data_IF_247759328266
#
_entry.id   IF_247759328266
#
_cell.length_a   1.000
_cell.length_b   1.000
_cell.length_c   1.000
_cell.angle_alpha   90.00
_cell.angle_beta   90.00
_cell.angle_gamma   90.00
#
_symmetry.space_group_name_H-M   'P 1'
#
loop_
_entity.id
_entity.type
_entity.pdbx_description
1 polymer ?
#
# COMPACT_ATOMS: atom_id res chain seq x y z
N UNK A 1 -34.73 -37.85 -24.73
CA UNK A 1 -32.79 -38.37 -24.50
C UNK A 1 -32.49 -36.55 -24.70
N UNK A 2 -32.89 -35.49 -23.16
CA UNK A 2 -32.64 -34.11 -23.63
C UNK A 2 -31.48 -33.91 -22.63
N UNK A 3 -30.07 -33.51 -23.13
CA UNK A 3 -28.90 -32.89 -22.12
C UNK A 3 -29.48 -31.32 -22.25
N UNK A 4 -29.58 -31.19 -20.69
CA UNK A 4 -29.30 -30.06 -20.20
C UNK A 4 -28.16 -29.42 -19.99
N UNK A 5 -28.18 -28.49 -20.95
CA UNK A 5 -26.81 -27.51 -20.49
C UNK A 5 -26.67 -26.68 -19.08
N UNK A 6 -26.13 -27.02 -18.07
CA UNK A 6 -25.81 -26.08 -17.12
C UNK A 6 -24.17 -25.38 -17.37
N UNK A 7 -25.13 -24.22 -17.25
CA UNK A 7 -23.80 -22.78 -17.65
C UNK A 7 -23.06 -22.65 -16.64
N UNK A 8 -22.54 -22.94 -16.04
CA UNK A 8 -21.68 -22.44 -14.33
C UNK A 8 -21.00 -21.03 -15.23
N UNK A 9 -21.48 -19.92 -14.85
CA UNK A 9 -20.91 -18.73 -14.81
C UNK A 9 -19.65 -18.41 -13.78
N UNK A 10 -18.21 -18.72 -14.60
CA UNK A 10 -17.39 -18.44 -13.36
C UNK A 10 -17.28 -17.03 -13.48
N UNK A 11 -17.23 -16.46 -12.47
CA UNK A 11 -16.88 -15.04 -12.07
C UNK A 11 -15.28 -15.09 -11.75
N UNK A 12 -14.87 -14.77 -13.20
CA UNK A 12 -12.86 -14.41 -12.86
C UNK A 12 -13.08 -13.02 -12.72
N UNK A 13 -12.64 -13.19 -10.99
CA UNK A 13 -12.37 -12.12 -10.43
C UNK A 13 -11.05 -11.16 -10.96
N UNK A 14 -10.92 -11.14 -12.30
CA UNK A 14 -9.52 -10.09 -12.80
C UNK A 14 -9.24 -9.21 -11.96
N UNK A 15 -8.38 -9.28 -10.74
CA UNK A 15 -7.38 -8.93 -10.19
C UNK A 15 -6.87 -7.53 -11.12
N UNK A 16 -6.83 -6.59 -11.29
CA UNK A 16 -6.31 -5.84 -12.53
C UNK A 16 -5.20 -5.36 -11.29
N UNK A 17 -4.06 -5.75 -11.34
CA UNK A 17 -3.07 -4.73 -10.83
C UNK A 17 -2.79 -4.16 -11.94
N UNK A 18 -3.03 -2.39 -11.52
CA UNK A 18 -3.36 -1.35 -12.60
C UNK A 18 -1.11 -1.43 -12.29
N UNK A 19 -0.83 -1.42 -13.63
CA UNK A 19 0.35 -0.31 -13.93
C UNK A 19 0.08 0.72 -14.19
N UNK A 20 -0.42 1.44 -13.60
CA UNK A 20 -0.12 3.69 -13.76
C UNK A 20 0.71 3.96 -13.99
N UNK A 21 1.70 4.07 -15.28
CA UNK A 21 2.75 5.25 -15.59
C UNK A 21 1.84 6.83 -14.78
N UNK A 22 2.47 6.23 -13.38
CA UNK A 22 2.77 7.73 -12.79
C UNK A 22 3.81 8.99 -13.80
N UNK A 23 3.07 9.74 -14.21
CA UNK A 23 3.84 11.09 -15.00
C UNK A 23 5.05 11.21 -13.35
N UNK A 24 6.09 11.00 -13.80
CA UNK A 24 7.40 11.57 -13.10
C UNK A 24 7.32 12.87 -12.99
N UNK A 25 6.72 13.52 -11.85
CA UNK A 25 6.65 14.78 -11.51
C UNK A 25 8.40 15.07 -10.84
N UNK A 26 9.60 15.46 -11.91
CA UNK A 26 10.78 16.09 -11.19
C UNK A 26 10.66 16.52 -10.00
N UNK A 27 11.63 16.12 -9.10
CA UNK A 27 11.33 16.52 -7.19
C UNK A 27 12.77 16.90 -7.23
N UNK A 28 13.06 18.11 -7.32
CA UNK A 28 13.86 18.84 -7.20
C UNK A 28 15.20 18.62 -7.50
N UNK A 29 15.27 17.87 -8.48
CA UNK A 29 16.63 17.08 -8.75
C UNK A 29 17.18 15.83 -8.22
N UNK A 30 16.61 15.30 -7.10
CA UNK A 30 16.59 14.04 -6.37
C UNK A 30 16.76 13.01 -7.40
N UNK A 31 15.77 13.00 -8.52
CA UNK A 31 16.07 11.88 -9.59
C UNK A 31 17.77 12.01 -10.16
N UNK A 32 18.04 12.91 -10.30
CA UNK A 32 19.40 12.85 -10.45
C UNK A 32 20.44 12.63 -9.31
N UNK A 33 20.45 12.28 -8.02
CA UNK A 33 21.14 12.22 -6.85
C UNK A 33 20.60 10.49 -6.66
N UNK A 34 19.80 9.83 -6.42
CA UNK A 34 19.38 8.47 -6.40
C UNK A 34 18.66 7.69 -7.19
N UNK A 35 19.05 6.07 -7.67
CA UNK A 35 19.21 5.92 -8.29
C UNK A 35 17.09 5.47 -8.66
N UNK A 36 16.60 5.38 -7.30
CA UNK A 36 15.19 5.19 -7.52
C UNK A 36 14.08 5.88 -6.20
N UNK A 37 13.40 6.37 -6.76
CA UNK A 37 12.55 7.31 -5.46
C UNK A 37 11.03 6.42 -5.69
N UNK A 38 10.16 6.89 -4.61
CA UNK A 38 8.87 6.55 -4.74
C UNK A 38 8.14 7.12 -3.23
N UNK A 39 7.33 7.46 -3.27
CA UNK A 39 5.78 8.18 -2.14
C UNK A 39 5.00 7.44 -2.36
N UNK A 40 4.10 6.83 -1.80
CA UNK A 40 2.88 6.24 -2.02
C UNK A 40 1.80 6.07 -0.74
N UNK A 41 0.78 6.20 -0.79
CA UNK A 41 -0.32 5.82 0.08
C UNK A 41 -0.51 5.14 0.93
N UNK A 42 -0.18 4.65 1.83
CA UNK A 42 -0.48 3.50 2.50
C UNK A 42 -1.65 2.85 2.47
N UNK A 43 -2.56 3.21 2.41
CA UNK A 43 -3.82 2.79 2.71
C UNK A 43 -4.45 2.21 1.58
N UNK A 44 -4.48 3.00 0.35
CA UNK A 44 -4.96 2.75 -0.82
C UNK A 44 -4.03 2.17 -2.06
N UNK A 45 -2.56 2.51 -1.81
CA UNK A 45 -1.55 1.80 -2.19
C UNK A 45 -1.26 3.25 -3.78
N UNK A 46 -2.11 4.36 -3.65
CA UNK A 46 -1.97 5.11 -4.89
C UNK A 46 -0.28 5.65 -5.00
N UNK A 47 0.49 6.24 -6.13
CA UNK A 47 1.37 6.32 -5.90
C UNK A 47 1.40 7.72 -6.24
N UNK A 48 2.24 8.49 -5.62
CA UNK A 48 2.78 10.03 -5.85
C UNK A 48 3.54 10.23 -6.47
N UNK A 49 4.62 9.78 -6.11
CA UNK A 49 5.82 10.02 -6.85
C UNK A 49 6.44 8.98 -7.50
N UNK A 50 6.71 8.82 -8.46
CA UNK A 50 7.58 7.08 -8.89
C UNK A 50 8.93 7.41 -9.78
N UNK A 51 10.06 7.06 -9.34
CA UNK A 51 11.09 7.45 -10.51
C UNK A 51 11.75 5.61 -10.48
N UNK A 52 12.19 5.56 -11.11
CA UNK A 52 13.02 4.41 -11.61
C UNK A 52 12.25 3.16 -10.64
N UNK A 53 10.86 2.80 -10.55
CA UNK A 53 10.41 2.38 -9.34
C UNK A 53 10.48 0.68 -10.01
N UNK A 54 10.36 0.17 -10.51
CA UNK A 54 10.58 -0.96 -11.54
C UNK A 54 11.62 -1.77 -11.60
N UNK A 55 12.93 -1.35 -11.67
CA UNK A 55 14.23 -1.73 -11.94
C UNK A 55 14.38 -2.52 -10.29
N UNK A 56 14.82 -3.74 -10.55
CA UNK A 56 15.29 -4.43 -9.61
C UNK A 56 16.46 -4.45 -9.14
N UNK A 57 16.44 -3.54 -8.17
CA UNK A 57 18.18 -3.02 -7.01
C UNK A 57 18.72 -4.07 -5.77
N UNK A 58 19.98 -3.71 -5.97
CA UNK A 58 20.61 -3.97 -4.39
C UNK A 58 19.69 -3.35 -3.29
N UNK A 59 19.37 -3.98 -2.27
CA UNK A 59 18.94 -3.84 -1.31
C UNK A 59 19.14 -3.19 0.05
N UNK A 60 20.43 -4.48 0.20
CA UNK A 60 20.76 -4.33 1.37
C UNK A 60 19.92 -4.80 2.79
N UNK A 61 20.22 -4.35 4.19
CA UNK A 61 19.26 -4.29 5.14
C UNK A 61 17.70 -4.20 4.94
N UNK A 62 17.38 -3.78 3.65
CA UNK A 62 16.22 -3.46 3.62
C UNK A 62 14.97 -5.18 3.54
N UNK A 63 15.80 -5.83 3.20
CA UNK A 63 15.75 -7.32 2.96
C UNK A 63 15.13 -7.59 4.57
N UNK A 64 16.01 -7.51 5.71
CA UNK A 64 15.46 -7.92 6.99
C UNK A 64 13.42 -7.59 7.02
N UNK A 65 13.10 -6.40 6.05
CA UNK A 65 11.59 -6.53 6.51
C UNK A 65 10.85 -7.71 6.22
N UNK A 66 11.44 -8.30 5.18
CA UNK A 66 10.74 -10.04 4.82
C UNK A 66 10.74 -10.77 5.37
N UNK A 67 12.20 -10.57 6.12
CA UNK A 67 12.74 -11.50 7.28
C UNK A 67 11.97 -11.48 8.54
N UNK A 68 11.31 -10.36 8.87
CA UNK A 68 10.62 -9.66 10.07
C UNK A 68 9.09 -10.27 9.59
N UNK A 69 8.63 -10.07 8.54
CA UNK A 69 7.52 -10.36 7.89
C UNK A 69 6.88 -12.14 8.32
N UNK A 70 8.14 -12.70 8.04
CA UNK A 70 7.88 -14.40 8.00
C UNK A 70 8.03 -15.10 9.45
N UNK A 71 8.97 -14.37 10.38
CA UNK A 71 9.15 -14.68 11.60
C UNK A 71 7.56 -13.78 12.71
N UNK A 72 7.29 -13.06 12.17
CA UNK A 72 5.70 -12.11 12.42
C UNK A 72 4.64 -13.31 12.23
N UNK A 73 4.73 -14.00 10.97
CA UNK A 73 3.13 -14.88 10.60
C UNK A 73 3.72 -16.04 11.17
N UNK A 74 4.67 -16.60 11.21
CA UNK A 74 5.15 -17.84 12.51
C UNK A 74 5.03 -17.92 14.04
N UNK A 75 5.00 -16.70 14.29
CA UNK A 75 4.10 -16.07 15.64
C UNK A 75 2.56 -16.65 15.62
N UNK A 76 2.18 -15.44 14.62
CA UNK A 76 0.78 -15.00 14.17
C UNK A 76 0.06 -16.89 14.42
N UNK A 77 0.88 -17.93 14.15
CA UNK A 77 0.86 -18.93 13.52
C UNK A 77 0.89 -19.95 14.69
N UNK A 78 1.48 -19.49 15.89
CA UNK A 78 1.60 -20.19 17.48
C UNK A 78 2.68 -21.00 17.19
N UNK A 79 3.51 -20.94 16.05
CA UNK A 79 4.86 -21.88 16.10
C UNK A 79 6.23 -22.08 17.36
N UNK A 80 6.16 -20.53 17.59
CA UNK A 80 6.66 -19.47 18.94
C UNK A 80 6.25 -18.30 19.06
N UNK A 81 6.89 -18.19 20.85
CA UNK A 81 6.57 -16.78 20.98
C UNK A 81 7.44 -16.15 21.23
N UNK A 82 7.08 -14.68 21.82
CA UNK A 82 7.85 -13.90 21.65
C UNK A 82 9.29 -13.73 23.17
N UNK A 83 8.89 -14.79 23.67
CA UNK A 83 9.62 -14.96 25.29
C UNK A 83 10.44 -16.19 25.21
N UNK A 84 10.19 -17.31 23.64
CA UNK A 84 10.70 -18.23 23.46
C UNK A 84 12.37 -17.84 23.52
N UNK A 85 13.02 -18.83 23.82
CA UNK A 85 14.82 -18.70 23.88
C UNK A 85 15.27 -19.30 22.52
N UNK A 86 15.89 -18.50 22.10
CA UNK A 86 16.82 -19.07 20.35
C UNK A 86 18.10 -19.12 21.15
N UNK A 87 18.58 -20.65 20.93
CA UNK A 87 20.44 -20.53 21.39
C UNK A 87 21.34 -20.46 19.57
N UNK A 88 21.80 -19.39 20.09
CA UNK A 88 22.53 -18.78 18.83
C UNK A 88 23.43 -19.55 17.99
N UNK A 89 23.78 -19.92 17.19
CA UNK A 89 24.71 -20.75 16.72
C UNK A 89 26.10 -19.55 16.10
N UNK A 90 26.84 -20.49 15.69
CA UNK A 90 28.26 -20.02 15.73
C UNK A 90 28.04 -19.39 14.18
N UNK A 91 27.63 -19.28 13.00
CA UNK A 91 27.16 -18.90 11.69
C UNK A 91 26.10 -17.79 12.20
N UNK A 92 25.19 -17.65 13.05
CA UNK A 92 24.73 -16.29 13.82
C UNK A 92 25.72 -15.52 13.54
N UNK A 93 26.53 -15.99 14.80
CA UNK A 93 27.40 -15.12 15.44
C UNK A 93 28.35 -14.41 15.00
N UNK A 94 28.34 -15.04 13.87
CA UNK A 94 29.89 -14.73 12.91
C UNK A 94 29.57 -13.86 11.53
N UNK A 95 28.09 -13.13 11.51
CA UNK A 95 27.74 -12.24 10.63
C UNK A 95 28.45 -10.91 11.08
N UNK A 96 29.25 -10.27 9.51
CA UNK A 96 29.14 -9.23 10.23
C UNK A 96 28.79 -8.30 9.70
N UNK A 97 29.00 -6.61 9.97
CA UNK A 97 28.38 -5.57 9.49
C UNK A 97 27.65 -5.08 10.88
N UNK A 98 26.71 -4.58 10.48
CA UNK A 98 25.68 -4.55 11.60
C UNK A 98 25.77 -6.04 12.33
N UNK A 99 25.51 -5.28 14.12
CA UNK A 99 25.17 -6.75 14.48
C UNK A 99 24.46 -6.02 16.13
N UNK A 100 23.51 -7.29 16.70
CA UNK A 100 23.47 -7.36 18.08
C UNK A 100 24.42 -7.59 18.92
N UNK A 101 25.69 -8.12 18.87
CA UNK A 101 27.00 -8.38 18.73
C UNK A 101 26.37 -10.15 19.80
N UNK A 102 25.94 -10.60 19.18
CA UNK A 102 25.53 -12.16 19.75
C UNK A 102 26.75 -12.70 19.75
N UNK A 103 26.43 -13.68 20.77
CA UNK A 103 27.53 -15.02 21.04
C UNK A 103 27.13 -16.63 20.74
N UNK A 104 27.97 -17.35 20.19
CA UNK A 104 27.64 -18.69 20.05
C UNK A 104 27.32 -19.29 21.62
N UNK A 105 26.23 -20.32 21.01
CA UNK A 105 25.76 -20.62 22.37
C UNK A 105 24.49 -20.09 23.47
N UNK A 106 24.54 -18.11 23.25
CA UNK A 106 24.23 -18.04 23.74
C UNK A 106 22.57 -17.74 23.84
N UNK A 107 21.73 -17.75 25.02
CA UNK A 107 20.20 -18.00 25.07
C UNK A 107 19.40 -16.41 24.64
N UNK A 108 18.84 -16.54 23.53
CA UNK A 108 18.24 -14.92 23.53
C UNK A 108 16.47 -14.88 23.65
N UNK A 109 15.98 -14.39 23.93
CA UNK A 109 14.74 -13.99 23.33
C UNK A 109 14.32 -13.73 22.02
N UNK A 110 13.17 -14.38 21.11
CA UNK A 110 12.72 -13.91 19.88
C UNK A 110 12.14 -13.02 19.74
N UNK A 111 11.77 -11.57 20.87
CA UNK A 111 11.62 -11.00 21.14
C UNK A 111 12.98 -9.51 21.11
N UNK A 112 13.82 -9.73 21.23
CA UNK A 112 15.20 -9.26 21.47
C UNK A 112 15.63 -9.66 20.18
N UNK A 113 15.65 -10.55 19.66
CA UNK A 113 16.55 -11.07 18.31
C UNK A 113 15.37 -9.98 17.20
N UNK A 114 14.35 -9.73 17.28
CA UNK A 114 13.78 -8.61 16.23
C UNK A 114 13.74 -7.27 16.80
N UNK A 115 13.70 -7.18 17.99
CA UNK A 115 14.01 -5.43 18.74
C UNK A 115 15.99 -5.35 17.83
N UNK A 116 16.95 -6.38 18.31
CA UNK A 116 18.14 -6.40 17.22
C UNK A 116 17.92 -6.32 15.03
N UNK A 117 17.03 -6.65 14.94
CA UNK A 117 16.95 -7.26 13.67
C UNK A 117 16.49 -5.74 13.19
N UNK A 118 15.29 -5.20 13.60
CA UNK A 118 14.53 -3.29 13.22
C UNK A 118 15.62 -2.57 13.62
N UNK A 119 15.84 -2.38 14.94
CA UNK A 119 16.48 -1.65 15.56
C UNK A 119 17.49 -0.95 15.27
N UNK A 120 18.70 -2.30 15.11
CA UNK A 120 20.02 -1.73 15.07
C UNK A 120 20.38 -2.48 13.75
N UNK A 121 19.49 -3.19 13.29
CA UNK A 121 19.84 -3.78 12.04
C UNK A 121 20.84 -5.29 11.70
N UNK A 122 20.95 -5.73 13.18
CA UNK A 122 21.57 -6.75 13.34
C UNK A 122 21.71 -8.17 12.32
N UNK A 123 22.86 -8.26 11.41
CA UNK A 123 22.83 -9.06 10.39
C UNK A 123 22.89 -10.53 11.28
N UNK A 124 23.44 -11.09 12.78
CA UNK A 124 23.62 -12.13 13.36
C UNK A 124 22.06 -12.29 13.64
N UNK A 125 21.42 -11.41 14.39
CA UNK A 125 19.96 -11.77 14.78
C UNK A 125 19.16 -12.47 13.20
N UNK A 126 19.52 -11.32 12.30
CA UNK A 126 18.58 -12.00 11.03
C UNK A 126 19.09 -13.48 11.07
N UNK A 127 20.21 -13.92 10.84
CA UNK A 127 20.43 -15.20 10.81
C UNK A 127 19.78 -15.85 11.80
N UNK A 128 20.06 -15.79 13.06
CA UNK A 128 19.45 -16.49 14.18
C UNK A 128 17.81 -17.08 13.86
N UNK A 129 17.49 -15.40 13.33
CA UNK A 129 15.54 -16.10 12.94
C UNK A 129 15.30 -16.93 12.20
N UNK A 130 16.33 -16.83 10.98
CA UNK A 130 16.13 -17.30 9.61
C UNK A 130 16.39 -19.00 10.12
N UNK A 131 17.55 -18.95 11.16
CA UNK A 131 17.35 -20.41 11.52
C UNK A 131 16.32 -20.95 12.62
N UNK A 132 15.93 -20.47 13.10
CA UNK A 132 14.63 -20.48 14.18
C UNK A 132 13.50 -20.76 12.98
N UNK A 133 12.73 -19.66 12.48
CA UNK A 133 11.71 -20.16 11.40
C UNK A 133 12.18 -21.02 10.20
N UNK A 134 13.34 -21.18 9.67
CA UNK A 134 13.59 -22.17 8.20
C UNK A 134 14.62 -23.38 9.00
N UNK A 135 14.51 -23.48 10.09
CA UNK A 135 15.24 -24.76 10.36
C UNK A 135 17.15 -24.56 10.17
N UNK A 136 17.31 -23.95 8.61
CA UNK A 136 18.71 -23.28 8.23
C UNK A 136 18.44 -22.21 7.27
N UNK A 137 19.21 -21.12 6.79
CA UNK A 137 18.86 -19.81 6.48
C UNK A 137 18.62 -20.47 4.87
N UNK A 138 18.85 -21.16 4.56
CA UNK A 138 19.07 -21.87 3.00
C UNK A 138 17.36 -21.85 2.65
N UNK A 139 16.97 -22.50 3.70
CA UNK A 139 15.38 -23.28 3.80
C UNK A 139 14.53 -21.59 4.31
N UNK A 140 14.93 -21.06 4.81
CA UNK A 140 14.66 -19.35 5.10
C UNK A 140 14.51 -18.83 3.81
N UNK A 141 15.69 -18.53 2.96
CA UNK A 141 15.78 -17.76 1.92
C UNK A 141 14.32 -18.52 0.73
N UNK A 142 14.27 -19.77 0.80
CA UNK A 142 13.24 -20.44 0.00
C UNK A 142 12.00 -20.07 0.01
N UNK A 143 11.74 -19.87 1.39
CA UNK A 143 10.25 -18.78 2.31
C UNK A 143 10.46 -17.60 1.96
N UNK A 144 11.48 -17.10 2.06
CA UNK A 144 11.55 -15.63 1.51
C UNK A 144 10.77 -15.40 -0.07
N UNK A 145 11.48 -16.02 -0.34
CA UNK A 145 11.07 -16.08 -2.09
C UNK A 145 9.85 -16.31 -2.60
N UNK A 146 9.48 -17.57 -2.07
CA UNK A 146 8.15 -17.93 -2.19
C UNK A 146 7.09 -16.71 -1.78
N UNK A 147 7.27 -16.32 -0.30
CA UNK A 147 6.63 -15.01 0.04
C UNK A 147 6.78 -13.98 -0.73
N UNK A 148 7.61 -13.69 -1.59
CA UNK A 148 7.61 -12.63 -2.50
C UNK A 148 6.93 -12.79 -3.92
N UNK A 149 6.50 -14.44 -4.02
CA UNK A 149 6.06 -14.47 -5.23
C UNK A 149 4.36 -14.75 -4.66
N UNK A 150 3.94 -15.03 -3.43
CA UNK A 150 3.02 -14.58 -3.37
C UNK A 150 2.24 -13.29 -2.81
N UNK A 151 3.22 -12.51 -2.52
CA UNK A 151 2.57 -10.81 -2.37
C UNK A 151 2.64 -10.40 -3.56
N UNK A 152 3.33 -10.78 -5.32
CA UNK A 152 3.31 -10.74 -6.04
C UNK A 152 4.34 -9.67 -6.16
N UNK A 153 5.42 -9.93 -5.54
CA UNK A 153 6.77 -8.79 -5.63
C UNK A 153 7.80 -9.11 -6.65
N UNK A 154 7.51 -8.50 -8.09
CA UNK A 154 7.48 -9.15 -9.23
C UNK A 154 9.34 -9.00 -9.12
N UNK A 155 9.71 -8.03 -8.94
CA UNK A 155 11.22 -7.50 -9.09
C UNK A 155 11.81 -8.17 -8.04
N UNK A 156 11.18 -8.88 -7.05
CA UNK A 156 12.19 -9.39 -6.01
C UNK A 156 12.71 -10.70 -5.80
N UNK A 157 14.34 -10.59 -5.12
CA UNK A 157 14.84 -12.14 -5.14
C UNK A 157 16.19 -12.03 -4.19
N UNK A 158 16.01 -13.24 -3.00
CA UNK A 158 16.46 -13.20 -1.56
C UNK A 158 17.70 -14.40 -2.26
N UNK A 159 18.80 -13.60 -1.40
CA UNK A 159 19.68 -14.70 -0.95
C UNK A 159 20.40 -15.04 0.15
N UNK A 160 20.01 -14.34 0.97
CA UNK A 160 20.04 -14.33 2.69
C UNK A 160 19.12 -13.63 3.47
N UNK A 161 19.11 -13.95 4.83
CA UNK A 161 18.49 -13.32 5.69
C UNK A 161 18.50 -11.97 5.93
N UNK A 162 19.70 -11.48 5.86
CA UNK A 162 20.18 -10.08 6.61
C UNK A 162 20.15 -8.95 5.12
N UNK A 163 20.60 -9.25 3.91
CA UNK A 163 20.63 -8.27 2.90
C UNK A 163 22.15 -8.02 2.53
N UNK A 164 23.01 -9.16 3.51
CA UNK A 164 24.74 -8.72 3.03
C UNK A 164 24.87 -9.15 1.98
N UNK A 165 25.67 -8.40 0.80
CA UNK A 165 26.37 -8.99 -0.16
C UNK A 165 27.42 -10.42 -0.09
N UNK A 166 26.58 -11.32 0.06
CA UNK A 166 27.65 -12.64 -0.29
C UNK A 166 27.86 -12.91 -1.94
N UNK A 167 29.47 -13.50 -1.71
CA UNK A 167 29.95 -13.87 -2.71
C UNK A 167 29.40 -13.16 -4.38
N UNK A 168 29.87 -11.75 -4.21
CA UNK A 168 29.40 -10.67 -5.14
C UNK A 168 28.05 -10.63 -5.81
N UNK A 169 26.62 -11.27 -4.34
CA UNK A 169 25.72 -11.45 -4.99
C UNK A 169 25.17 -10.23 -4.14
N UNK A 170 23.35 -9.86 -4.32
CA UNK A 170 22.77 -9.15 -3.47
C UNK A 170 21.39 -9.73 -3.66
N UNK A 171 20.90 -9.24 -2.10
CA UNK A 171 18.99 -9.92 -2.42
C UNK A 171 18.62 -8.26 -3.17
N UNK A 172 17.94 -8.22 -4.16
CA UNK A 172 17.38 -7.33 -5.13
C UNK A 172 16.00 -7.62 -4.67
N UNK A 173 15.21 -5.95 -4.83
CA UNK A 173 14.02 -5.41 -5.40
C UNK A 173 13.73 -4.41 -6.10
N UNK A 174 12.68 -4.09 -6.87
CA UNK A 174 12.03 -2.64 -7.13
C UNK A 174 11.38 -1.80 -5.30
N UNK A 175 11.34 -0.51 -5.86
CA UNK A 175 11.09 0.13 -5.41
C UNK A 175 9.63 0.06 -4.64
N UNK A 176 9.06 -0.10 -6.23
CA UNK A 176 7.95 -0.81 -6.10
C UNK A 176 7.14 -1.59 -4.85
N UNK A 177 8.26 -2.72 -5.03
CA UNK A 177 7.89 -4.01 -4.53
C UNK A 177 8.48 -3.61 -2.46
N UNK A 178 9.19 -3.20 -2.41
CA UNK A 178 9.78 -2.45 -1.16
C UNK A 178 8.59 -1.84 -0.68
N UNK A 179 7.83 -0.83 -1.52
CA UNK A 179 6.61 -0.32 -0.79
C UNK A 179 5.56 -1.05 -0.46
N UNK A 180 5.42 -2.15 -1.67
CA UNK A 180 4.59 -3.48 -1.60
C UNK A 180 4.47 -3.83 -0.34
N UNK A 181 5.56 -4.46 0.00
CA UNK A 181 6.14 -5.29 1.36
C UNK A 181 5.86 -4.44 2.74
N UNK A 182 5.93 -2.72 2.40
CA UNK A 182 6.22 -2.16 3.83
C UNK A 182 4.98 -1.82 4.04
N UNK A 183 4.16 -1.65 2.97
CA UNK A 183 2.32 -1.43 3.31
C UNK A 183 1.65 -2.71 3.70
N UNK A 184 2.28 -4.00 3.63
CA UNK A 184 1.59 -5.33 3.83
C UNK A 184 1.81 -5.79 5.26
N UNK A 185 3.57 -5.06 5.83
CA UNK A 185 3.93 -5.34 6.93
C UNK A 185 3.11 -4.39 7.87
N UNK A 186 2.86 -3.22 7.31
CA UNK A 186 2.18 -1.98 8.59
C UNK A 186 0.57 -2.54 9.16
N UNK A 187 0.36 -2.85 7.45
CA UNK A 187 -0.93 -3.17 7.80
C UNK A 187 -1.31 -4.48 8.35
N UNK A 188 -0.30 -5.74 8.14
CA UNK A 188 -0.41 -7.26 9.41
C UNK A 188 0.13 -6.96 10.80
N UNK A 189 0.73 -6.32 10.76
CA UNK A 189 1.37 -6.06 11.95
C UNK A 189 2.12 -4.65 12.26
N UNK A 190 1.02 -4.07 12.85
CA UNK A 190 1.41 -2.27 12.76
C UNK A 190 2.60 -2.09 14.09
N UNK A 191 2.52 -3.24 14.66
CA UNK A 191 3.85 -3.64 15.88
C UNK A 191 5.00 -3.05 15.20
N UNK A 192 5.08 -3.10 13.78
CA UNK A 192 6.67 -2.93 13.43
C UNK A 192 7.43 -1.41 13.73
N UNK A 193 5.99 -0.62 13.57
CA UNK A 193 6.26 1.25 13.86
C UNK A 193 6.86 1.22 15.25
N UNK A 194 6.97 0.69 16.13
CA UNK A 194 6.88 0.47 17.48
C UNK A 194 8.45 0.34 18.12
N UNK A 195 9.03 -1.40 16.73
CA UNK A 195 11.13 -0.97 16.84
C UNK A 195 11.22 0.11 15.91
N UNK A 196 10.80 0.52 14.99
CA UNK A 196 11.12 1.51 14.09
C UNK A 196 11.10 3.02 14.63
N UNK A 197 10.36 3.50 15.59
CA UNK A 197 10.62 4.48 16.38
C UNK A 197 11.42 4.32 17.73
N UNK A 198 12.01 3.19 18.12
CA UNK A 198 13.22 2.65 19.20
C UNK A 198 14.20 3.70 18.75
N UNK A 199 14.66 4.66 19.25
CA UNK A 199 16.17 5.39 18.67
C UNK A 199 17.01 4.83 19.47
N UNK A 200 17.30 4.16 20.23
CA UNK A 200 18.22 3.96 21.40
C UNK A 200 17.64 1.83 21.60
N UNK A 201 18.47 0.86 21.19
CA UNK A 201 18.13 -0.61 21.67
C UNK A 201 18.92 -0.54 22.86
N UNK A 202 18.46 -0.81 24.23
CA UNK A 202 18.92 -1.00 25.16
C UNK A 202 18.67 -2.37 26.02
N UNK A 203 19.56 -3.53 25.93
CA UNK A 203 19.49 -5.12 27.01
C UNK A 203 20.53 -4.77 28.04
N UNK A 204 20.17 -4.03 28.97
CA UNK A 204 21.32 -4.24 29.78
C UNK A 204 21.68 -5.43 30.40
N UNK A 205 20.87 -6.90 30.58
CA UNK A 205 21.43 -8.03 30.77
C UNK A 205 22.64 -8.48 30.22
N UNK A 206 23.11 -7.97 28.84
CA UNK A 206 23.51 -8.35 27.77
C UNK A 206 24.65 -7.39 27.98
N UNK A 207 24.65 -6.05 28.76
CA UNK A 207 25.40 -5.11 28.64
C UNK A 207 25.42 -4.24 26.93
N UNK A 208 24.24 -4.35 26.60
CA UNK A 208 24.11 -3.81 25.18
C UNK A 208 23.37 -3.06 25.26
N UNK A 209 24.10 -1.73 24.13
CA UNK A 209 23.70 -0.75 23.75
C UNK A 209 24.18 0.41 22.90
N UNK A 210 23.23 0.69 21.85
CA UNK A 210 23.38 1.13 20.48
C UNK A 210 22.10 2.03 19.98
N UNK A 211 22.36 2.89 19.15
CA UNK A 211 21.78 3.77 18.32
C UNK A 211 20.87 3.08 17.25
N UNK A 212 19.74 3.34 17.10
CA UNK A 212 18.89 3.33 15.80
C UNK A 212 19.39 3.45 14.78
N UNK A 213 19.49 2.46 13.88
CA UNK A 213 19.81 3.17 11.75
C UNK A 213 19.37 3.85 11.41
N UNK A 214 17.63 4.20 12.40
CA UNK A 214 16.52 4.82 11.53
C UNK A 214 16.98 6.24 11.57
N UNK A 215 17.05 7.32 10.60
CA UNK A 215 16.98 8.55 10.82
C UNK A 215 15.70 9.47 10.93
N UNK A 216 15.77 10.45 10.98
CA UNK A 216 14.80 11.12 10.89
C UNK A 216 13.28 11.40 12.08
N UNK A 217 13.50 9.57 13.03
CA UNK A 217 12.39 9.80 13.87
C UNK A 217 12.97 10.58 14.90
N UNK A 218 11.76 11.46 15.75
CA UNK A 218 12.03 12.71 16.21
C UNK A 218 12.67 13.73 15.72
N UNK A 219 13.32 14.26 14.77
CA UNK A 219 13.65 15.00 13.88
C UNK A 219 12.57 15.87 13.17
N UNK A 220 12.01 14.80 12.38
CA UNK A 220 10.67 15.42 11.32
C UNK A 220 9.26 14.70 11.92
N UNK A 221 8.53 15.48 12.13
CA UNK A 221 6.78 15.34 12.45
C UNK A 221 6.06 14.65 11.94
N UNK A 222 5.85 13.59 12.37
CA UNK A 222 4.93 12.02 11.94
C UNK A 222 5.67 11.50 11.55
N UNK A 223 7.09 11.29 11.69
CA UNK A 223 7.66 9.99 11.11
C UNK A 223 8.18 8.76 12.33
N UNK A 224 7.74 7.49 11.77
CA UNK A 224 7.90 6.58 12.98
C UNK A 224 8.24 5.59 12.20
N UNK A 225 9.19 5.46 11.06
CA UNK A 225 9.91 3.91 10.49
C UNK A 225 10.88 4.34 9.09
N UNK A 226 10.92 3.29 8.50
CA UNK A 226 10.82 1.98 8.83
C UNK A 226 12.41 1.24 9.04
N UNK A 227 13.53 0.78 7.93
CA UNK A 227 14.39 0.55 7.79
C UNK A 227 15.19 0.74 6.90
N UNK A 228 16.63 1.48 7.26
CA UNK A 228 17.58 1.20 6.34
C UNK A 228 18.27 0.40 5.89
N UNK A 229 18.95 0.65 4.43
CA UNK A 229 20.22 -0.70 3.64
C UNK A 229 20.97 0.11 3.33
N UNK A 230 21.83 -0.08 3.45
CA UNK A 230 23.81 0.32 2.88
C UNK A 230 24.74 -1.08 2.50
N UNK A 231 25.07 -1.39 1.34
CA UNK A 231 26.52 -1.76 1.19
C UNK A 231 27.00 -1.16 0.07
N UNK A 232 27.76 -1.42 -0.57
CA UNK A 232 28.72 -0.31 -1.38
C UNK A 232 27.80 -0.89 -2.73
N UNK A 233 27.41 -1.71 -3.34
CA UNK A 233 26.59 -2.18 -4.55
C UNK A 233 25.08 -1.00 -4.15
N UNK A 234 24.23 -1.05 -3.01
CA UNK A 234 23.33 -0.43 -3.09
C UNK A 234 23.06 0.95 -3.15
N UNK A 235 24.28 1.24 -2.45
CA UNK A 235 24.09 2.75 -2.03
C UNK A 235 23.45 2.92 -0.34
N UNK A 236 23.32 4.32 0.14
CA UNK A 236 22.38 4.58 1.21
C UNK A 236 21.05 4.85 0.64
N UNK A 237 20.37 3.33 1.20
CA UNK A 237 18.84 3.21 1.35
C UNK A 237 18.09 3.81 2.33
N UNK A 238 16.85 4.13 2.17
CA UNK A 238 15.92 4.49 3.23
C UNK A 238 14.55 3.96 3.08
N UNK A 239 13.54 3.14 3.52
CA UNK A 239 12.31 2.87 3.85
C UNK A 239 11.56 4.46 5.07
N UNK A 240 11.29 5.13 4.53
CA UNK A 240 10.75 6.09 5.74
C UNK A 240 9.04 5.82 5.59
N UNK A 241 8.45 6.00 6.95
CA UNK A 241 6.83 6.24 7.15
C UNK A 241 6.55 7.24 7.73
N UNK A 242 5.45 8.26 7.10
CA UNK A 242 5.20 9.05 8.25
C UNK A 242 3.53 9.27 8.19
N UNK A 243 2.90 9.85 9.25
CA UNK A 243 1.96 10.35 9.37
C UNK A 243 1.36 11.90 9.48
N UNK A 244 0.63 11.90 8.19
CA UNK A 244 0.71 13.30 7.90
C UNK A 244 -1.14 14.11 8.45
N UNK A 245 -1.08 14.64 9.48
CA UNK A 245 -2.64 15.20 9.86
C UNK A 245 -2.96 16.60 8.54
N UNK A 246 -4.01 16.70 8.39
CA UNK A 246 -4.59 17.70 7.40
C UNK A 246 -6.28 18.50 7.77
N UNK A 247 -6.23 19.06 8.27
CA UNK A 247 -7.48 19.43 9.65
C UNK A 247 -7.65 18.03 10.12
N UNK A 248 -9.36 17.57 10.12
CA UNK A 248 -9.34 16.23 10.45
C UNK A 248 -9.54 15.17 9.97
N UNK A 249 -8.81 15.09 8.83
CA UNK A 249 -7.63 13.79 7.79
C UNK A 249 -6.83 13.28 8.63
N UNK A 250 -6.67 12.33 9.04
CA UNK A 250 -5.11 11.39 9.08
C UNK A 250 -4.87 10.59 7.75
N UNK A 251 -3.84 10.31 7.69
CA UNK A 251 -3.22 9.67 6.48
C UNK A 251 -1.81 9.20 6.44
N UNK A 252 -1.38 7.98 5.87
CA UNK A 252 -0.36 7.88 6.24
C UNK A 252 0.53 7.45 4.63
N UNK A 253 2.13 7.70 4.75
CA UNK A 253 2.90 7.22 3.36
C UNK A 253 3.73 6.65 3.65
N UNK A 254 4.39 6.29 2.86
CA UNK A 254 5.49 5.01 2.68
C UNK A 254 6.29 6.17 1.68
N UNK A 255 7.46 6.00 1.80
CA UNK A 255 8.29 6.88 1.12
C UNK A 255 9.75 5.70 0.90
N UNK A 256 10.18 5.54 -0.23
CA UNK A 256 11.31 4.63 -0.86
C UNK A 256 12.29 5.49 -1.29
N UNK A 257 13.52 5.35 -0.75
CA UNK A 257 14.45 5.76 -1.46
C UNK A 257 16.18 5.13 -1.35
N UNK A 258 16.84 4.60 -2.92
CA UNK A 258 17.65 4.11 -3.36
C UNK A 258 18.82 4.75 -3.65
N UNK A 259 19.95 4.10 -3.24
CA UNK A 259 21.39 4.57 -4.28
C UNK A 259 21.21 6.05 -4.00
N UNK A 260 21.60 6.35 -2.48
CA UNK A 260 22.16 7.90 -2.23
C UNK A 260 23.59 7.58 -1.75
N UNK A 261 24.28 8.88 -2.23
CA UNK A 261 26.02 8.22 -2.31
C UNK A 261 26.79 8.30 -1.09
N UNK A 262 25.89 9.20 0.23
CA UNK A 262 26.23 9.09 1.46
C UNK A 262 25.14 9.09 2.62
N UNK A 263 25.62 8.66 3.64
CA UNK A 263 24.15 8.48 4.74
C UNK A 263 23.44 10.12 5.02
N UNK A 264 24.31 10.85 4.68
CA UNK A 264 24.28 12.11 5.11
C UNK A 264 22.83 12.96 3.79
N UNK A 265 23.45 12.56 2.51
CA UNK A 265 22.90 12.27 1.47
C UNK A 265 20.95 11.86 1.78
N UNK A 266 21.16 10.70 2.22
CA UNK A 266 20.17 9.86 2.32
C UNK A 266 18.99 10.29 3.22
N UNK A 267 19.41 11.03 4.58
CA UNK A 267 19.20 11.43 5.25
C UNK A 267 17.95 13.01 5.05
N UNK A 268 19.05 13.80 4.32
CA UNK A 268 18.55 14.87 3.66
C UNK A 268 17.18 14.99 2.41
N UNK A 269 17.93 13.69 1.35
CA UNK A 269 16.90 13.65 0.17
C UNK A 269 15.60 12.90 0.93
N UNK A 270 15.23 12.12 1.84
CA UNK A 270 14.47 11.87 2.62
C UNK A 270 13.54 12.99 2.83
N UNK A 271 14.56 13.63 4.03
CA UNK A 271 13.55 15.11 4.39
C UNK A 271 12.82 15.94 3.59
N UNK A 272 13.60 16.06 2.24
CA UNK A 272 13.16 16.89 1.31
C UNK A 272 12.02 16.48 0.46
N UNK A 273 11.91 15.29 0.23
CA UNK A 273 10.74 14.14 -0.05
C UNK A 273 9.53 14.39 0.67
N UNK A 274 10.04 13.97 2.26
CA UNK A 274 8.56 13.72 2.90
C UNK A 274 8.24 15.32 3.30
N UNK A 275 9.13 16.68 3.37
CA UNK A 275 8.26 17.75 3.49
C UNK A 275 7.54 18.24 2.38
N UNK A 276 7.63 18.00 1.07
CA UNK A 276 7.14 17.95 -0.36
C UNK A 276 5.66 17.48 -0.29
N UNK A 277 5.38 15.70 0.49
CA UNK A 277 4.54 15.21 0.25
C UNK A 277 3.78 16.06 1.71
N UNK A 278 4.32 16.41 2.49
CA UNK A 278 3.52 16.80 3.82
C UNK A 278 3.07 18.29 3.28
N UNK A 279 3.12 19.46 1.84
CA UNK A 279 2.92 20.34 1.48
C UNK A 279 2.04 20.21 0.33
N UNK A 280 2.25 18.93 -0.32
CA UNK A 280 1.86 19.13 -1.52
C UNK A 280 0.72 18.05 -1.77
N UNK A 281 0.31 16.94 -0.41
CA UNK A 281 -0.65 15.73 -0.57
C UNK A 281 -1.49 16.31 0.36
N UNK A 282 -2.69 15.89 0.17
CA UNK A 282 -4.12 16.22 0.52
C UNK A 282 -5.25 15.49 0.26
N UNK A 283 -6.11 15.64 1.13
CA UNK A 283 -7.59 14.64 1.12
C UNK A 283 -7.95 15.03 0.48
N UNK A 284 -8.94 14.39 -0.68
CA UNK A 284 -10.19 15.02 -1.51
C UNK A 284 -11.23 14.65 -1.77
N UNK A 285 -12.09 14.91 -1.39
CA UNK A 285 -13.44 14.10 -1.50
C UNK A 285 -13.96 14.00 -3.10
N UNK A 286 -14.18 13.13 -3.91
CA UNK A 286 -14.03 12.60 -5.23
C UNK A 286 -15.28 12.68 -5.90
N UNK A 287 -16.17 11.96 -4.98
CA UNK A 287 -17.84 11.48 -5.00
C UNK A 287 -17.98 12.77 -3.61
N UNK A 288 -19.31 13.19 -3.95
CA UNK A 288 -20.22 13.59 -2.67
C UNK A 288 -21.20 13.14 -3.09
N UNK A 289 -22.04 12.24 -1.82
CA UNK A 289 -23.56 11.58 -2.31
C UNK A 289 -24.48 13.27 -2.24
N UNK A 290 -24.33 13.62 -1.62
CA UNK A 290 -25.39 15.43 -1.21
C UNK A 290 -24.98 16.26 -2.77
N UNK A 291 -24.00 15.87 -3.55
CA UNK A 291 -24.50 16.56 -4.50
C UNK A 291 -23.99 15.96 -5.92
N UNK A 292 -24.06 14.82 -6.10
CA UNK A 292 -24.44 14.04 -6.74
C UNK A 292 -25.81 13.37 -7.36
N UNK A 293 -26.45 14.03 -8.38
CA UNK A 293 -27.57 12.87 -8.79
C UNK A 293 -27.55 12.93 -10.20
N UNK A 294 -27.80 11.21 -10.68
CA UNK A 294 -27.79 11.86 -12.29
C UNK A 294 -29.77 11.28 -12.52
N UNK A 295 -30.32 12.34 -12.87
CA UNK A 295 -31.79 11.27 -13.85
C UNK A 295 -31.66 10.89 -14.95
N UNK A 296 -32.17 9.71 -15.35
CA UNK A 296 -32.65 9.05 -16.28
C UNK A 296 -34.04 8.61 -16.48
N UNK A 297 -33.84 9.23 -17.40
CA UNK A 297 -35.41 9.02 -18.36
C UNK A 297 -35.83 7.61 -18.48
N UNK A 298 -37.00 7.08 -17.94
CA UNK A 298 -37.59 5.78 -17.78
C UNK A 298 -39.30 5.99 -17.93
N UNK A 299 -39.78 5.64 -19.57
CA UNK A 299 -40.83 5.85 -19.94
C UNK A 299 -42.09 4.77 -18.87
N UNK A 300 -41.24 3.85 -18.74
CA UNK A 300 -41.94 2.37 -17.99
C UNK A 300 -42.24 3.09 -16.31
N UNK A 301 -41.59 3.90 -15.97
CA UNK A 301 -41.87 4.35 -14.43
C UNK A 301 -42.76 5.48 -13.45
N UNK A 302 -43.07 5.28 -13.00
CA UNK A 302 -44.43 6.23 -12.61
C UNK A 302 -44.52 7.65 -12.49
N UNK A 303 -43.27 8.31 -12.42
CA UNK A 303 -42.91 9.41 -12.89
C UNK A 303 -42.02 9.54 -14.14
N UNK A 304 -41.99 8.74 -14.78
CA UNK A 304 -41.28 9.05 -16.21
C UNK A 304 -39.49 9.09 -15.75
N UNK A 305 -39.32 9.31 -14.90
CA UNK A 305 -37.87 8.85 -14.59
C UNK A 305 -37.26 8.14 -13.29
N UNK A 306 -35.89 7.98 -13.48
CA UNK A 306 -35.49 7.68 -12.07
C UNK A 306 -34.45 8.70 -11.85
N UNK A 307 -34.36 8.25 -10.43
CA UNK A 307 -32.78 9.62 -10.01
C UNK A 307 -31.85 8.45 -9.14
N UNK A 308 -30.60 8.28 -9.56
CA UNK A 308 -29.79 7.48 -9.29
C UNK A 308 -28.44 8.46 -8.41
N UNK A 309 -27.80 8.21 -7.28
CA UNK A 309 -27.20 8.48 -6.51
C UNK A 309 -25.77 7.42 -5.66
N UNK A 310 -24.85 8.02 -5.95
CA UNK A 310 -23.55 6.99 -5.54
C UNK A 310 -23.75 6.69 -4.35
N UNK A 311 -23.85 5.54 -4.12
CA UNK A 311 -23.94 4.53 -3.01
C UNK A 311 -23.25 5.16 -1.47
N UNK A 312 -22.42 5.50 -2.08
CA UNK A 312 -21.18 6.33 -0.67
C UNK A 312 -20.17 7.42 -1.12
N UNK A 313 -19.76 8.23 -0.39
CA UNK A 313 -18.69 9.13 -0.90
C UNK A 313 -17.47 8.04 -0.88
N UNK A 314 -16.82 8.83 -1.59
CA UNK A 314 -15.56 8.58 -2.26
C UNK A 314 -14.21 9.83 -1.80
N UNK A 315 -13.75 9.56 -0.68
CA UNK A 315 -12.53 10.22 -0.76
C UNK A 315 -11.01 9.53 -0.70
N UNK A 316 -10.61 10.46 -1.51
CA UNK A 316 -8.34 10.17 -1.56
C UNK A 316 -7.82 10.77 -1.35
N UNK A 317 -6.45 10.12 -1.06
CA UNK A 317 -5.39 10.75 -0.95
C UNK A 317 -4.68 11.43 -1.92
N UNK A 318 -4.43 12.38 -2.55
CA UNK A 318 -4.01 13.23 -3.46
C UNK A 318 -2.65 13.92 -3.99
N UNK A 319 -1.95 13.99 -4.86
CA UNK A 319 -1.36 15.40 -4.78
C UNK A 319 -1.75 16.63 -5.22
N UNK A 320 -1.75 17.77 -4.97
CA UNK A 320 -2.50 18.89 -5.52
C UNK A 320 -2.18 18.74 -6.94
N UNK A 321 -3.13 19.86 -7.99
CA UNK A 321 -2.62 19.50 -9.02
C UNK A 321 -3.15 18.55 -10.18
N UNK A 322 -3.77 17.29 -9.49
CA UNK A 322 -3.83 16.08 -10.16
C UNK A 322 -5.36 16.51 -10.34
N UNK A 323 -5.65 15.93 -11.76
CA UNK A 323 -7.35 17.20 -12.42
C UNK A 323 -7.52 15.37 -12.12
N UNK A 324 -8.92 14.49 -11.58
CA UNK A 324 -9.82 13.75 -11.70
C UNK A 324 -10.88 13.97 -12.58
N UNK A 325 -11.88 12.85 -13.55
CA UNK A 325 -12.75 13.20 -14.06
C UNK A 325 -13.72 11.97 -13.69
N UNK A 326 -15.04 12.28 -13.76
CA UNK A 326 -16.19 11.27 -13.37
C UNK A 326 -16.51 10.58 -15.09
N UNK A 327 -16.66 9.69 -15.52
CA UNK A 327 -17.65 8.65 -16.04
C UNK A 327 -18.90 7.94 -15.42
N UNK A 328 -19.78 8.23 -16.29
CA UNK A 328 -20.81 7.97 -15.53
C UNK A 328 -21.55 6.25 -15.84
N UNK A 329 -21.27 5.62 -16.37
CA UNK A 329 -22.10 4.15 -16.80
C UNK A 329 -23.29 3.46 -15.92
N UNK A 330 -24.45 4.13 -16.87
CA UNK A 330 -25.58 3.83 -16.58
C UNK A 330 -26.07 2.34 -17.12
N UNK A 331 -26.79 1.42 -16.42
CA UNK A 331 -27.07 -0.07 -16.79
C UNK A 331 -28.44 -0.24 -17.36
N UNK A 332 -29.02 -0.87 -17.63
CA UNK A 332 -30.55 -0.78 -17.77
C UNK A 332 -31.28 -1.08 -17.01
N UNK A 333 -32.34 -0.07 -16.93
CA UNK A 333 -33.14 -0.25 -15.43
C UNK A 333 -34.33 -0.94 -15.95
N UNK A 334 -34.77 -1.87 -14.92
CA UNK A 334 -35.29 -2.62 -14.67
C UNK A 334 -36.42 -2.16 -13.55
N UNK A 335 -37.64 -2.27 -13.51
CA UNK A 335 -38.53 -1.79 -12.59
C UNK A 335 -39.48 -2.86 -12.25
N UNK A 336 -39.45 -2.94 -10.90
CA UNK A 336 -39.10 -1.91 -10.17
C UNK A 336 -37.98 -2.11 -9.79
N UNK A 337 -37.85 -1.13 -9.29
CA UNK A 337 -36.34 -0.56 -8.03
C UNK A 337 -36.74 -0.56 -6.68
N UNK A 338 -35.92 -1.07 -5.77
CA UNK A 338 -35.65 -0.49 -4.60
C UNK A 338 -34.92 0.28 -4.21
N UNK A 339 -34.99 1.38 -3.57
CA UNK A 339 -34.07 2.40 -2.52
C UNK A 339 -32.45 1.63 -2.58
N UNK A 340 -31.26 1.73 -3.08
CA UNK A 340 -29.89 1.25 -2.61
C UNK A 340 -29.82 -0.06 -3.83
N UNK A 341 -30.71 -0.39 -4.90
CA UNK A 341 -30.69 -0.76 -5.84
C UNK A 341 -29.98 -0.62 -7.27
N UNK A 342 -28.53 -1.23 -7.09
CA UNK A 342 -27.24 -0.96 -8.36
C UNK A 342 -28.25 -0.66 -9.46
N UNK A 343 -27.50 -0.11 -10.28
CA UNK A 343 -27.95 0.49 -11.80
C UNK A 343 -27.20 0.90 -12.86
N UNK A 344 -25.68 1.06 -12.19
CA UNK A 344 -24.62 1.77 -12.89
C UNK A 344 -23.50 1.58 -11.81
N UNK A 345 -22.42 2.66 -12.07
CA UNK A 345 -21.25 2.58 -11.80
C UNK A 345 -20.93 4.22 -11.90
N UNK A 346 -20.13 4.92 -11.40
CA UNK A 346 -19.15 5.81 -11.53
C UNK A 346 -17.50 5.20 -11.36
N UNK A 347 -17.15 5.78 -12.60
CA UNK A 347 -16.03 5.36 -12.87
C UNK A 347 -14.50 6.87 -12.55
N UNK A 348 -14.37 6.89 -11.77
CA UNK A 348 -13.16 8.01 -11.20
C UNK A 348 -11.60 7.57 -11.62
N UNK A 349 -11.16 8.84 -12.85
CA UNK A 349 -10.32 8.86 -13.46
C UNK A 349 -9.20 9.59 -13.47
N UNK A 350 -7.64 9.31 -13.64
CA UNK A 350 -7.36 10.17 -13.66
C UNK A 350 -6.14 9.85 -15.11
N UNK A 351 -6.54 11.14 -16.16
CA UNK A 351 -6.17 10.73 -17.21
C UNK A 351 -7.21 10.23 -17.79
N UNK A 352 -6.91 8.62 -18.50
CA UNK A 352 -7.13 7.68 -18.94
C UNK A 352 -7.56 6.36 -18.20
N UNK A 353 -6.61 6.35 -16.89
CA UNK A 353 -7.23 5.43 -15.89
C UNK A 353 -7.98 5.61 -14.93
N UNK A 354 -8.83 4.53 -14.59
CA UNK A 354 -9.70 4.40 -13.98
C UNK A 354 -9.05 4.13 -12.26
N UNK A 355 -9.10 4.86 -11.55
CA UNK A 355 -8.38 4.87 -10.51
C UNK A 355 -9.47 4.50 -9.12
N UNK A 356 -10.84 4.62 -8.95
CA UNK A 356 -11.66 3.99 -8.46
C UNK A 356 -12.52 4.09 -9.38
N UNK A 357 -13.89 3.26 -8.61
CA UNK A 357 -15.29 2.67 -9.40
C UNK A 357 -15.72 3.09 -7.50
N UNK A 358 -16.97 3.42 -7.89
CA UNK A 358 -18.52 3.93 -6.65
C UNK A 358 -19.71 3.16 -7.73
N UNK A 359 -20.90 2.19 -6.84
CA UNK A 359 -21.74 1.66 -7.08
C UNK A 359 -22.90 3.16 -7.83
N UNK A 360 -23.84 3.55 -8.22
CA UNK A 360 -24.80 4.06 -8.94
C UNK A 360 -25.92 3.59 -8.74
N UNK A 361 -26.62 3.80 -7.31
CA UNK A 361 -28.15 3.25 -6.69
C UNK A 361 -29.10 3.97 -7.25
N UNK A 362 -30.07 2.92 -7.05
CA UNK A 362 -31.95 3.75 -6.76
C UNK A 362 -31.42 4.68 -5.62
N UNK A 363 -32.37 6.04 -5.95
CA UNK A 363 -32.16 7.05 -4.17
C UNK A 363 -33.59 6.61 -3.93
N UNK A 364 -34.39 6.03 -4.38
CA UNK A 364 -35.87 5.68 -3.40
C UNK A 364 -36.46 4.72 -4.48
N UNK A 365 -37.55 3.92 -4.13
CA UNK A 365 -38.37 3.37 -4.55
C UNK A 365 -38.89 3.88 -5.65
N UNK A 366 -38.85 2.84 -7.03
CA UNK A 366 -39.80 3.33 -7.75
C UNK A 366 -40.66 1.90 -8.47
N UNK A 367 -41.89 2.59 -8.98
CA UNK A 367 -42.63 1.46 -9.39
C UNK A 367 -42.98 1.50 -11.09
N UNK A 368 -43.18 0.55 -11.73
CA UNK A 368 -44.18 0.78 -13.23
C UNK A 368 -45.06 2.17 -13.14
N UNK A 369 -45.24 2.60 -14.18
CA UNK A 369 -46.36 3.19 -14.56
C UNK A 369 -48.07 2.81 -14.17
N UNK A 370 -48.70 2.88 -13.53
CA UNK A 370 -50.02 2.12 -14.16
C UNK A 370 -50.65 2.95 -14.94
N UNK A 371 -52.19 2.94 -15.85
CA UNK A 371 -52.53 3.25 -16.22
C UNK A 371 -53.14 4.55 -16.25
N UNK A 372 -53.36 5.26 -15.22
CA UNK A 372 -53.68 6.44 -15.05
C UNK A 372 -52.17 7.61 -14.88
N UNK A 373 -51.14 7.03 -13.96
CA UNK A 373 -50.26 7.49 -14.56
C UNK A 373 -49.41 8.00 -16.26
N UNK A 374 -50.25 7.12 -16.89
CA UNK A 374 -49.65 7.23 -18.37
C UNK A 374 -50.45 7.94 -18.83
N UNK A 375 -51.45 8.18 -18.71
CA UNK A 375 -52.78 9.33 -19.02
C UNK A 375 -52.18 10.55 -18.79
N UNK A 376 -52.37 10.89 -17.60
CA UNK A 376 -51.94 12.21 -16.66
C UNK A 376 -50.58 13.00 -17.96
N UNK A 377 -49.48 12.00 -17.80
CA UNK A 377 -48.33 12.24 -18.36
C UNK A 377 -48.49 12.90 -19.86
N UNK A 378 -49.47 11.59 -20.50
CA UNK A 378 -49.97 12.01 -21.79
C UNK A 378 -50.23 13.29 -22.27
N UNK A 379 -51.21 13.92 -21.16
CA UNK A 379 -52.38 14.68 -21.02
C UNK A 379 -51.14 16.24 -20.90
N UNK A 380 -50.22 16.06 -19.87
CA UNK A 380 -49.33 17.49 -19.41
C UNK A 380 -48.56 17.53 -20.91
N UNK A 381 -47.63 16.45 -21.47
CA UNK A 381 -46.98 16.20 -22.51
C UNK A 381 -47.61 17.35 -23.72
N UNK A 382 -49.01 17.24 -23.80
CA UNK A 382 -49.87 17.62 -25.03
C UNK A 382 -50.25 18.76 -24.34
N UNK A 383 -50.07 19.80 -23.38
CA UNK A 383 -50.34 20.90 -22.87
C UNK A 383 -48.92 21.53 -22.74
N UNK A 384 -48.09 20.70 -22.32
CA UNK A 384 -46.38 21.94 -22.69
C UNK A 384 -46.08 22.09 -24.42
N UNK A 385 -46.68 20.79 -25.63
CA UNK A 385 -46.79 20.82 -26.91
C UNK A 385 -47.18 22.18 -27.11
N UNK A 386 -48.41 22.64 -26.52
CA UNK A 386 -49.32 23.81 -27.18
C UNK A 386 -49.04 24.82 -26.30
N UNK A 387 -48.72 24.84 -25.46
CA UNK A 387 -47.22 26.50 -25.13
C UNK A 387 -46.78 26.72 -25.57
N UNK A 388 -45.89 25.84 -26.61
CA UNK A 388 -44.72 26.03 -27.42
C UNK A 388 -44.99 26.53 -28.72
N UNK A 389 -46.50 25.86 -29.45
CA UNK A 389 -46.64 25.96 -30.58
C UNK A 389 -47.94 27.16 -30.78
N UNK A 390 -48.49 27.81 -29.87
CA UNK A 390 -49.16 28.87 -29.67
C UNK A 390 -48.45 30.11 -29.08
N UNK A 391 -48.32 30.95 -30.09
CA UNK A 391 -47.56 32.49 -29.85
C UNK A 391 -48.73 33.08 -29.03
#
# INVERSE_FOLDING_TARGET
MNLRKTLLSLALIFSICFVGTAKSYAIFGIEKKTTASLIGDANSGALFIAENIDEALPIASISKLMTFLLVKEKIAEGKFKLEDKVKVSVTASSEEGSSLDLKAGEEISVKDLLDGLMIVSGNDAAVALAELVGETESKFVTMMNDKASELGLKNATFINASGLTKNGQDNKMSTRDIFTLSKTIIEKYPEVLEYAKTTVLEQPSRNFKKESTIPLVGEVEGVDGLKTGHTDEAGYCLVSTMKIKKGESEFRIISVLMGAKTKADRAQYMKDMLNYAKQNIETRKLIDIEKFTKKVDVKSASNGYVELVPKEDLERVSMKGINYTTEVNVGEVKLPLKKGDKVGEILIKNSNEVIATVDLVAKEDYSKAGLLSRTVRLIKTIFEVVETVLP
#
